data_IF_295214691639
#
_entry.id   IF_295214691639
#
_cell.length_a   1.000
_cell.length_b   1.000
_cell.length_c   1.000
_cell.angle_alpha   90.00
_cell.angle_beta   90.00
_cell.angle_gamma   90.00
#
_symmetry.space_group_name_H-M   'P 1'
#
loop_
_entity.id
_entity.type
_entity.pdbx_description
1 polymer ?
#
# COMPACT_ATOMS: atom_id res chain seq x y z
N UNK A 1 5.83 -14.21 -3.03
CA UNK A 1 7.24 -14.53 -2.27
C UNK A 1 6.87 -13.97 -0.69
N UNK A 2 6.11 -14.65 0.11
CA UNK A 2 5.60 -14.41 1.32
C UNK A 2 5.79 -15.49 1.79
N UNK A 3 5.78 -16.95 1.64
CA UNK A 3 5.61 -18.34 2.21
C UNK A 3 7.20 -19.10 2.72
N UNK A 4 7.97 -18.41 2.24
CA UNK A 4 9.01 -18.70 2.85
C UNK A 4 9.55 -18.72 4.26
N UNK A 5 8.73 -17.89 4.73
CA UNK A 5 8.41 -17.35 6.44
C UNK A 5 8.17 -17.92 7.66
N UNK A 6 7.33 -19.12 6.70
CA UNK A 6 6.11 -19.80 7.72
C UNK A 6 6.56 -21.14 8.28
N UNK A 7 7.73 -21.74 7.75
CA UNK A 7 8.07 -22.94 7.89
C UNK A 7 9.71 -22.84 9.03
N UNK A 8 10.05 -21.38 8.96
CA UNK A 8 11.38 -20.95 9.67
C UNK A 8 10.75 -20.97 11.28
N UNK A 9 9.56 -20.53 11.60
CA UNK A 9 9.03 -19.96 13.08
C UNK A 9 8.15 -21.12 13.79
N UNK A 10 8.10 -22.13 12.99
CA UNK A 10 7.79 -23.28 14.30
C UNK A 10 8.05 -24.36 14.52
N UNK A 11 9.82 -23.83 14.61
CA UNK A 11 10.90 -25.13 15.09
C UNK A 11 12.11 -24.51 16.24
N UNK A 12 11.76 -22.98 16.33
CA UNK A 12 12.79 -22.92 17.19
C UNK A 12 11.85 -22.50 18.42
N UNK A 13 12.27 -24.20 18.91
CA UNK A 13 11.30 -24.09 20.19
C UNK A 13 11.99 -22.95 21.41
N UNK A 14 10.90 -23.02 22.22
CA UNK A 14 11.57 -21.89 23.11
C UNK A 14 12.33 -22.23 24.23
N UNK A 15 12.37 -24.00 24.13
CA UNK A 15 13.49 -24.27 24.76
C UNK A 15 15.17 -23.72 23.82
N UNK A 16 15.15 -23.77 23.25
CA UNK A 16 16.48 -23.67 22.17
C UNK A 16 17.17 -22.25 22.57
N UNK A 17 15.68 -21.00 22.86
CA UNK A 17 16.37 -19.71 22.93
C UNK A 17 16.34 -19.39 24.67
N UNK A 18 15.77 -20.41 25.40
CA UNK A 18 15.95 -20.34 26.94
C UNK A 18 17.42 -21.36 26.99
N UNK A 19 17.68 -22.16 26.41
CA UNK A 19 19.08 -22.98 26.73
C UNK A 19 20.67 -21.77 25.84
N UNK A 20 19.52 -20.69 24.71
CA UNK A 20 20.83 -19.93 24.55
C UNK A 20 21.04 -18.83 25.79
N UNK A 21 19.78 -18.20 25.79
CA UNK A 21 19.90 -17.27 27.31
C UNK A 21 20.65 -17.92 28.51
N UNK A 22 20.42 -19.34 28.77
CA UNK A 22 20.93 -19.89 29.62
C UNK A 22 22.68 -19.88 29.72
N UNK A 23 23.08 -20.22 28.45
CA UNK A 23 23.91 -19.93 28.18
C UNK A 23 24.84 -18.62 28.20
N UNK A 24 23.96 -17.42 27.70
CA UNK A 24 24.62 -16.67 27.63
C UNK A 24 25.08 -15.71 29.02
N UNK A 25 24.10 -15.64 30.62
CA UNK A 25 24.39 -15.75 31.46
C UNK A 25 25.12 -16.73 32.49
N UNK A 26 26.09 -17.55 31.97
CA UNK A 26 26.77 -18.33 32.96
C UNK A 26 26.23 -18.28 33.88
N UNK A 27 25.34 -19.13 34.08
CA UNK A 27 24.77 -19.39 35.10
C UNK A 27 24.66 -20.99 35.32
N UNK A 28 26.01 -21.22 36.24
CA UNK A 28 26.32 -22.42 36.39
C UNK A 28 25.53 -23.23 37.49
N UNK A 29 25.21 -24.12 37.22
CA UNK A 29 24.18 -25.39 38.29
C UNK A 29 25.35 -26.20 38.72
N UNK A 30 25.45 -26.26 39.97
CA UNK A 30 26.26 -27.28 40.65
C UNK A 30 26.16 -28.38 40.82
N UNK A 31 27.22 -28.98 40.05
CA UNK A 31 27.67 -30.38 39.55
C UNK A 31 27.47 -31.12 41.49
N UNK A 32 26.67 -31.55 41.79
CA UNK A 32 26.41 -32.26 43.37
C UNK A 32 27.33 -33.58 42.64
N UNK A 33 28.63 -34.07 43.23
CA UNK A 33 29.10 -35.03 43.49
C UNK A 33 28.27 -36.12 44.08
N UNK A 34 27.85 -37.05 44.27
CA UNK A 34 27.12 -38.55 44.46
C UNK A 34 27.63 -38.42 45.83
N UNK A 35 27.18 -38.16 46.85
CA UNK A 35 27.07 -38.92 48.23
C UNK A 35 25.52 -39.56 48.58
N UNK A 36 25.57 -40.50 48.64
CA UNK A 36 23.80 -41.00 49.53
C UNK A 36 23.29 -40.04 50.40
N UNK A 37 22.25 -39.06 50.41
CA UNK A 37 21.59 -38.75 51.25
C UNK A 37 20.33 -38.19 50.61
N UNK A 38 18.72 -39.23 50.49
CA UNK A 38 18.04 -39.05 49.97
C UNK A 38 17.40 -38.24 50.66
N UNK A 39 17.34 -36.48 49.88
CA UNK A 39 16.26 -35.51 50.18
C UNK A 39 15.07 -35.69 49.26
N UNK A 40 14.24 -35.91 49.70
CA UNK A 40 12.99 -35.50 49.07
C UNK A 40 12.84 -33.85 48.42
N UNK A 41 12.94 -33.70 47.13
CA UNK A 41 13.31 -33.09 45.97
C UNK A 41 11.58 -32.54 45.97
N UNK A 42 11.11 -32.12 46.53
CA UNK A 42 9.21 -31.16 46.23
C UNK A 42 10.11 -30.28 45.31
N UNK A 43 10.46 -30.81 44.04
CA UNK A 43 10.47 -29.42 42.85
C UNK A 43 9.54 -30.01 41.66
N UNK A 44 8.67 -31.06 41.94
CA UNK A 44 7.39 -31.37 40.34
C UNK A 44 6.64 -30.01 40.89
N UNK A 45 5.63 -29.38 41.52
CA UNK A 45 4.97 -28.84 41.75
C UNK A 45 5.12 -27.25 40.83
N UNK A 46 6.49 -26.43 41.01
CA UNK A 46 7.32 -25.53 40.66
C UNK A 46 6.88 -25.45 38.71
N UNK A 47 7.92 -26.89 38.37
CA UNK A 47 7.62 -26.94 37.10
C UNK A 47 6.62 -27.28 36.19
N UNK A 48 5.77 -27.88 37.10
CA UNK A 48 3.95 -27.69 36.57
C UNK A 48 3.02 -26.38 36.20
N UNK A 49 3.45 -25.85 37.57
CA UNK A 49 2.73 -24.12 37.32
C UNK A 49 3.50 -23.40 36.43
N UNK A 50 4.76 -23.45 36.31
CA UNK A 50 5.36 -22.67 35.29
C UNK A 50 5.13 -23.12 33.69
N UNK A 51 5.44 -24.74 33.56
CA UNK A 51 4.60 -25.09 31.84
C UNK A 51 3.05 -24.90 32.51
N UNK A 52 2.06 -24.73 33.00
CA UNK A 52 0.97 -24.43 33.05
C UNK A 52 0.60 -22.67 32.31
N UNK A 53 1.67 -21.89 32.90
CA UNK A 53 1.59 -20.42 33.15
C UNK A 53 2.18 -20.29 31.32
N UNK A 54 3.21 -20.79 31.17
CA UNK A 54 3.70 -20.55 29.40
C UNK A 54 2.68 -21.36 28.30
N UNK A 55 1.75 -22.44 28.44
CA UNK A 55 0.74 -22.66 27.99
C UNK A 55 -0.02 -22.04 28.31
N UNK A 56 -0.82 -21.17 29.09
CA UNK A 56 -1.83 -20.18 29.13
C UNK A 56 -1.31 -18.72 28.22
N UNK A 57 -0.14 -18.39 28.46
CA UNK A 57 0.37 -17.55 28.11
C UNK A 57 0.40 -17.43 26.22
N UNK A 58 0.77 -18.89 25.91
CA UNK A 58 1.16 -18.92 24.50
C UNK A 58 -0.49 -18.85 23.88
N UNK A 59 -1.55 -19.58 24.74
CA UNK A 59 -3.37 -19.85 24.46
C UNK A 59 -3.26 -18.05 24.36
N UNK A 60 -3.22 -17.44 24.89
CA UNK A 60 -3.72 -15.99 24.90
C UNK A 60 -3.17 -15.14 23.75
N UNK A 61 -1.95 -15.56 23.66
CA UNK A 61 -0.61 -15.37 22.67
C UNK A 61 -1.80 -15.26 21.02
N UNK A 62 -2.29 -16.76 20.79
CA UNK A 62 -2.81 -17.09 19.81
C UNK A 62 -4.16 -16.59 19.40
N UNK A 63 -5.22 -16.42 20.87
CA UNK A 63 -6.09 -16.10 20.59
C UNK A 63 -6.32 -14.20 20.03
N UNK A 64 -5.28 -13.52 20.75
CA UNK A 64 -4.98 -12.04 20.27
C UNK A 64 -4.31 -11.96 18.88
N UNK A 65 -3.58 -12.57 18.41
CA UNK A 65 -3.07 -12.78 16.92
C UNK A 65 -4.19 -13.11 15.94
N UNK A 66 -5.28 -13.94 16.55
CA UNK A 66 -6.40 -14.57 15.51
C UNK A 66 -7.27 -13.40 15.68
N UNK A 67 -7.72 -12.60 16.47
CA UNK A 67 -8.88 -11.54 17.04
C UNK A 67 -7.94 -9.72 15.98
N UNK A 68 -6.79 -10.28 15.85
CA UNK A 68 -5.94 -9.36 15.30
C UNK A 68 -6.12 -9.70 13.59
N UNK A 69 -6.06 -10.77 13.20
CA UNK A 69 -6.34 -11.12 11.82
C UNK A 69 -7.84 -10.78 11.69
N UNK A 70 -8.64 -11.21 12.85
CA UNK A 70 -10.21 -11.04 11.59
C UNK A 70 -10.58 -9.68 11.71
N UNK A 71 -9.92 -8.84 12.27
CA UNK A 71 -10.30 -6.75 12.19
C UNK A 71 -9.00 -7.09 11.26
N UNK A 72 -7.96 -7.33 10.76
CA UNK A 72 -7.24 -6.80 9.38
C UNK A 72 -7.94 -7.65 8.49
N UNK A 73 -9.17 -8.79 8.21
CA UNK A 73 -9.94 -9.15 7.30
C UNK A 73 -10.84 -8.24 6.66
N UNK A 74 -11.36 -8.16 8.35
CA UNK A 74 -12.54 -7.16 7.66
C UNK A 74 -12.19 -6.08 7.11
N UNK A 75 -11.21 -4.98 7.89
CA UNK A 75 -11.15 -3.71 7.38
C UNK A 75 -10.29 -4.09 5.59
N UNK A 76 -9.80 -4.78 5.51
CA UNK A 76 -9.43 -5.29 4.28
C UNK A 76 -10.54 -5.27 3.28
N UNK A 77 -11.17 -6.39 3.18
CA UNK A 77 -12.19 -6.34 2.79
C UNK A 77 -13.47 -5.26 2.23
N UNK A 78 -13.59 -4.52 3.56
CA UNK A 78 -14.29 -2.88 3.22
C UNK A 78 -13.11 -2.03 2.61
N UNK A 79 -12.38 -2.07 3.01
CA UNK A 79 -11.43 -0.86 1.94
C UNK A 79 -11.57 -1.65 0.35
N UNK A 80 -11.37 -2.56 -0.01
CA UNK A 80 -11.50 -2.99 -1.21
C UNK A 80 -12.85 -3.26 -1.67
N UNK A 81 -13.69 -3.33 -1.30
CA UNK A 81 -15.39 -3.67 -1.38
C UNK A 81 -15.63 -1.45 -1.21
N UNK A 82 -15.54 -0.99 -0.75
CA UNK A 82 -15.51 0.88 -0.72
C UNK A 82 -14.68 1.45 -1.95
N UNK A 83 -13.53 1.15 -1.96
CA UNK A 83 -12.46 0.95 -3.02
C UNK A 83 -12.97 0.97 -3.95
N UNK A 84 -13.51 -0.14 -4.70
CA UNK A 84 -13.89 -0.49 -5.93
C UNK A 84 -15.26 0.14 -6.24
N UNK A 85 -16.09 0.18 -5.44
CA UNK A 85 -17.39 0.88 -5.52
C UNK A 85 -17.00 1.76 -6.38
N UNK A 86 -16.57 3.32 -5.36
CA UNK A 86 -16.07 4.55 -6.08
C UNK A 86 -15.04 4.57 -7.39
N UNK A 87 -14.58 3.85 -7.31
CA UNK A 87 -13.63 3.49 -8.63
C UNK A 87 -14.70 2.97 -9.85
N UNK A 88 -15.21 1.99 -9.85
CA UNK A 88 -15.95 1.22 -10.56
C UNK A 88 -16.92 2.84 -10.91
N UNK A 89 -17.38 3.49 -10.00
CA UNK A 89 -18.32 4.64 -10.32
C UNK A 89 -17.61 5.94 -10.72
N UNK A 90 -16.45 6.33 -10.83
CA UNK A 90 -15.48 7.77 -11.71
C UNK A 90 -15.75 6.79 -13.36
N UNK A 91 -15.18 5.39 -13.18
CA UNK A 91 -14.99 4.94 -14.47
C UNK A 91 -16.94 4.99 -14.95
N UNK A 92 -17.86 4.35 -14.68
CA UNK A 92 -19.08 4.71 -15.08
C UNK A 92 -19.77 6.16 -15.71
N UNK A 93 -19.43 6.88 -14.34
CA UNK A 93 -19.39 8.38 -15.25
C UNK A 93 -18.90 8.65 -16.25
N UNK A 94 -17.45 8.52 -16.48
CA UNK A 94 -16.74 8.85 -17.69
C UNK A 94 -17.25 8.24 -18.70
N UNK A 95 -17.35 6.99 -19.00
CA UNK A 95 -17.80 6.35 -20.27
C UNK A 95 -19.38 6.46 -20.77
N UNK A 96 -20.13 7.04 -19.37
CA UNK A 96 -21.39 7.06 -19.70
C UNK A 96 -20.95 8.68 -20.60
N UNK A 97 -20.25 9.41 -20.26
CA UNK A 97 -20.27 10.70 -20.69
C UNK A 97 -19.27 10.60 -22.32
N UNK A 98 -18.28 9.40 -22.42
CA UNK A 98 -18.04 8.48 -23.72
C UNK A 98 -19.32 8.39 -24.90
N UNK A 99 -20.19 7.70 -24.39
CA UNK A 99 -21.35 6.93 -25.23
C UNK A 99 -22.30 8.11 -25.58
N UNK A 100 -22.29 9.11 -24.61
CA UNK A 100 -23.00 10.68 -25.06
C UNK A 100 -22.41 11.47 -25.98
N UNK A 101 -21.37 10.99 -26.59
CA UNK A 101 -19.98 11.51 -27.19
C UNK A 101 -19.94 13.21 -26.73
N UNK A 102 -20.13 13.49 -25.81
CA UNK A 102 -19.21 14.21 -24.84
C UNK A 102 -18.21 14.64 -25.10
N UNK A 103 -17.10 16.18 -25.19
CA UNK A 103 -15.75 15.76 -25.29
C UNK A 103 -15.36 15.80 -23.72
N UNK A 104 -14.85 14.03 -23.50
CA UNK A 104 -13.84 13.87 -22.69
C UNK A 104 -12.55 14.55 -22.27
N UNK A 105 -12.17 15.41 -20.91
CA UNK A 105 -11.09 15.96 -21.17
C UNK A 105 -9.71 15.04 -20.85
N UNK A 106 -8.48 15.75 -20.93
CA UNK A 106 -7.35 14.86 -20.72
C UNK A 106 -7.44 14.57 -19.31
N UNK A 107 -7.65 15.01 -18.97
CA UNK A 107 -7.79 14.69 -16.76
C UNK A 107 -8.59 13.77 -16.45
N UNK A 108 -9.81 13.78 -17.43
CA UNK A 108 -11.46 12.54 -17.00
C UNK A 108 -10.32 11.04 -18.18
N UNK A 109 -9.50 11.51 -18.67
CA UNK A 109 -8.40 9.97 -18.87
C UNK A 109 -7.47 9.78 -18.48
N UNK A 110 -6.80 10.26 -17.64
CA UNK A 110 -6.11 9.76 -16.84
C UNK A 110 -6.69 9.32 -15.52
N UNK A 111 -7.85 9.96 -15.08
CA UNK A 111 -8.66 9.35 -13.65
C UNK A 111 -9.32 8.28 -14.44
N UNK A 112 -9.77 7.92 -15.31
CA UNK A 112 -10.66 6.94 -15.56
C UNK A 112 -9.35 5.82 -15.62
N UNK A 113 -7.71 5.69 -16.36
CA UNK A 113 -7.48 4.83 -16.37
C UNK A 113 -6.90 4.66 -15.09
N UNK A 114 -6.49 5.41 -14.18
CA UNK A 114 -6.02 5.26 -12.71
C UNK A 114 -7.40 4.55 -11.82
N UNK A 115 -8.36 4.89 -12.26
CA UNK A 115 -9.79 4.50 -11.65
C UNK A 115 -9.38 2.51 -11.52
N UNK A 116 -9.10 2.31 -12.60
CA UNK A 116 -9.08 1.20 -13.71
C UNK A 116 -7.99 0.50 -12.95
N UNK A 117 -7.12 0.89 -12.99
CA UNK A 117 -5.53 0.27 -12.30
C UNK A 117 -5.60 0.04 -10.76
N UNK A 118 -6.84 1.12 -10.16
CA UNK A 118 -6.90 0.90 -9.01
C UNK A 118 -7.92 -0.37 -8.46
N UNK A 119 -8.44 -0.44 -9.57
CA UNK A 119 -9.75 -1.59 -9.04
C UNK A 119 -8.68 -2.83 -9.08
N UNK A 120 -8.07 -2.88 -10.28
CA UNK A 120 -6.69 -3.90 -10.55
C UNK A 120 -5.84 -4.50 -9.53
N UNK A 121 -5.28 -3.04 -8.85
CA UNK A 121 -4.43 -3.47 -8.22
C UNK A 121 -5.44 -3.72 -6.92
N UNK A 122 -6.31 -3.45 -6.18
CA UNK A 122 -7.25 -3.57 -5.01
C UNK A 122 -7.79 -5.44 -5.24
N UNK A 123 -8.10 -5.88 -6.36
CA UNK A 123 -8.42 -6.84 -5.98
C UNK A 123 -6.87 -7.91 -6.13
N UNK A 124 -5.66 -7.55 -6.75
CA UNK A 124 -4.75 -8.53 -7.00
C UNK A 124 -4.38 -8.25 -5.21
N UNK A 125 -4.28 -6.94 -4.66
CA UNK A 125 -3.85 -6.87 -3.17
C UNK A 125 -4.56 -8.07 -2.25
N UNK A 126 -5.90 -8.12 -2.60
CA UNK A 126 -6.80 -9.39 -1.60
C UNK A 126 -6.28 -10.43 -2.08
N UNK A 127 -6.46 -10.91 -3.60
CA UNK A 127 -5.99 -12.12 -3.74
C UNK A 127 -4.44 -12.56 -3.42
N UNK A 128 -3.96 -11.59 -2.95
CA UNK A 128 -2.36 -12.10 -2.20
C UNK A 128 -3.03 -12.15 -1.08
N UNK A 129 -3.58 -11.09 -0.39
CA UNK A 129 -3.86 -11.97 1.15
C UNK A 129 -4.47 -13.02 1.48
N UNK A 130 -5.57 -13.06 0.78
CA UNK A 130 -6.26 -14.27 0.65
C UNK A 130 -5.31 -15.93 0.87
N UNK A 131 -4.56 -15.67 -0.27
CA UNK A 131 -3.65 -16.50 -0.46
C UNK A 131 -2.17 -16.74 0.14
N UNK A 132 -2.44 -15.50 0.76
CA UNK A 132 -1.26 -16.00 2.26
C UNK A 132 -1.98 -16.44 3.39
N UNK A 133 -2.93 -15.83 3.65
CA UNK A 133 -4.04 -16.35 4.56
C UNK A 133 -4.18 -17.53 5.13
N UNK A 134 -4.97 -17.85 3.95
CA UNK A 134 -6.21 -19.17 4.09
C UNK A 134 -5.56 -20.37 3.49
N UNK A 135 -4.32 -19.85 2.24
CA UNK A 135 -3.80 -21.16 1.73
C UNK A 135 -2.38 -20.83 0.85
N UNK A 136 -1.82 -20.99 2.52
CA UNK A 136 0.09 -20.39 2.29
C UNK A 136 0.70 -21.60 1.56
N UNK A 137 0.29 -22.91 1.63
CA UNK A 137 0.95 -24.41 1.01
C UNK A 137 0.49 -24.98 -0.16
N UNK A 138 -0.96 -24.23 -0.97
CA UNK A 138 -1.67 -24.67 -2.30
C UNK A 138 -0.95 -23.94 -3.15
N UNK A 139 -0.65 -22.55 -3.08
CA UNK A 139 -0.41 -22.05 -4.60
C UNK A 139 1.35 -22.49 -4.82
N UNK A 140 1.36 -22.92 -6.32
CA UNK A 140 2.29 -22.97 -6.82
C UNK A 140 3.75 -21.65 -6.58
N UNK A 141 4.69 -22.34 -6.27
CA UNK A 141 5.87 -21.13 -7.19
C UNK A 141 5.56 -19.80 -8.22
N UNK A 142 5.17 -20.64 -8.99
CA UNK A 142 4.44 -19.63 -10.43
C UNK A 142 3.43 -19.05 -10.03
N UNK A 143 2.50 -19.59 -9.44
CA UNK A 143 1.58 -18.60 -9.12
C UNK A 143 1.52 -17.52 -8.87
N UNK A 144 2.26 -17.73 -7.24
CA UNK A 144 2.64 -16.46 -6.68
C UNK A 144 3.53 -15.32 -7.24
N UNK A 145 4.83 -15.95 -8.10
CA UNK A 145 5.59 -15.07 -9.06
C UNK A 145 4.31 -13.99 -10.30
N UNK A 146 3.57 -14.66 -10.62
CA UNK A 146 2.34 -14.37 -11.53
C UNK A 146 1.62 -13.03 -10.38
N UNK A 147 1.54 -13.68 -9.48
CA UNK A 147 0.46 -12.92 -8.46
C UNK A 147 1.63 -10.86 -8.41
N UNK A 148 2.30 -11.16 -7.93
CA UNK A 148 3.51 -10.49 -7.76
C UNK A 148 3.94 -9.71 -9.67
N UNK A 149 4.12 -10.16 -10.17
CA UNK A 149 4.08 -9.69 -11.11
C UNK A 149 2.99 -8.59 -11.62
N UNK A 150 1.63 -9.04 -11.50
CA UNK A 150 0.19 -8.20 -11.85
C UNK A 150 0.19 -7.60 -10.54
N UNK A 151 0.69 -7.19 -9.22
CA UNK A 151 0.94 -6.59 -8.34
C UNK A 151 2.08 -5.41 -8.91
N UNK A 152 3.04 -5.92 -9.42
CA UNK A 152 4.34 -4.85 -9.74
C UNK A 152 3.68 -3.97 -10.72
N UNK A 153 3.16 -4.66 -11.90
CA UNK A 153 2.73 -4.10 -12.89
C UNK A 153 1.47 -3.24 -12.57
N UNK A 154 0.08 -3.65 -11.74
CA UNK A 154 -0.70 -2.69 -11.64
C UNK A 154 -0.31 -1.44 -10.13
N UNK A 155 0.73 -1.18 -9.56
CA UNK A 155 1.04 -0.76 -8.82
C UNK A 155 2.01 0.80 -9.18
N UNK A 156 2.58 -0.14 -10.54
CA UNK A 156 3.03 0.90 -11.60
C UNK A 156 2.35 1.82 -11.57
N UNK A 157 1.55 1.48 -12.97
CA UNK A 157 0.28 2.30 -13.28
C UNK A 157 -0.55 2.80 -12.37
N UNK A 158 -0.48 2.62 -11.17
CA UNK A 158 -1.25 3.55 -10.07
C UNK A 158 -0.71 4.31 -9.78
N UNK A 159 0.64 4.18 -9.25
CA UNK A 159 1.76 5.62 -8.88
C UNK A 159 2.08 6.71 -10.00
N UNK A 160 2.59 5.69 -10.78
CA UNK A 160 2.71 6.72 -11.63
C UNK A 160 1.67 7.75 -12.74
N UNK A 161 -0.10 7.17 -13.07
CA UNK A 161 -1.10 7.76 -13.27
C UNK A 161 -1.44 8.50 -12.04
N UNK A 162 -1.31 8.36 -11.23
CA UNK A 162 -1.31 9.62 -9.96
C UNK A 162 -0.16 10.33 -10.26
N UNK A 163 1.34 10.40 -10.25
CA UNK A 163 2.00 11.69 -10.78
C UNK A 163 1.41 12.60 -12.05
N UNK A 164 1.09 11.83 -13.46
CA UNK A 164 0.73 12.08 -13.90
C UNK A 164 -0.71 13.38 -14.16
N UNK A 165 -1.25 12.85 -13.03
CA UNK A 165 -2.72 13.57 -12.05
C UNK A 165 -2.26 15.04 -12.14
N UNK A 166 -0.83 15.17 -10.85
CA UNK A 166 -0.91 15.73 -10.12
C UNK A 166 0.26 17.00 -11.25
N UNK A 167 0.98 16.23 -12.10
CA UNK A 167 1.64 17.28 -13.25
C UNK A 167 0.65 18.20 -14.17
N UNK A 168 -0.63 17.59 -14.08
CA UNK A 168 -1.68 17.91 -15.12
C UNK A 168 -2.40 18.90 -14.46
N UNK A 169 -2.69 18.91 -12.87
CA UNK A 169 -3.19 19.89 -12.36
C UNK A 169 -2.56 21.24 -11.93
N UNK A 170 -1.37 20.86 -11.47
CA UNK A 170 0.24 22.14 -11.43
C UNK A 170 0.32 22.69 -12.78
N UNK A 171 0.46 22.08 -14.43
CA UNK A 171 0.21 22.37 -15.47
C UNK A 171 -1.25 23.74 -15.74
N UNK A 172 -2.09 22.93 -15.58
CA UNK A 172 -3.67 23.57 -15.18
C UNK A 172 -4.26 24.43 -14.85
N UNK A 173 -3.61 24.58 -13.57
CA UNK A 173 -3.86 25.41 -12.49
C UNK A 173 -2.81 26.54 -11.97
N UNK A 174 -1.54 25.75 -12.00
CA UNK A 174 -0.43 26.73 -11.79
C UNK A 174 -0.41 28.01 -12.57
N UNK A 175 -0.43 29.06 -11.82
CA UNK A 175 0.30 30.14 -12.77
C UNK A 175 1.36 30.68 -12.21
N UNK A 176 2.51 30.46 -12.87
CA UNK A 176 4.35 30.76 -12.59
C UNK A 176 4.61 31.87 -13.74
N UNK A 177 4.92 32.96 -13.81
CA UNK A 177 5.70 33.95 -14.80
C UNK A 177 7.38 33.05 -15.80
N UNK A 178 7.57 31.87 -15.22
CA UNK A 178 8.78 31.35 -15.83
C UNK A 178 8.34 30.65 -17.01
N UNK A 179 9.24 31.49 -18.10
CA UNK A 179 9.23 30.55 -19.48
C UNK A 179 9.14 29.15 -19.32
N UNK A 180 10.15 28.46 -18.80
CA UNK A 180 10.11 27.12 -18.95
C UNK A 180 8.60 26.54 -18.22
N UNK A 181 7.90 26.68 -17.35
CA UNK A 181 6.58 27.25 -17.07
C UNK A 181 5.46 26.87 -18.04
N UNK A 182 5.70 28.19 -18.76
CA UNK A 182 4.71 28.51 -19.71
C UNK A 182 4.50 27.80 -20.84
N UNK A 183 5.97 27.26 -21.28
CA UNK A 183 6.52 26.46 -22.28
C UNK A 183 5.66 24.87 -22.18
N UNK A 184 6.03 24.34 -20.91
CA UNK A 184 5.74 23.13 -20.49
C UNK A 184 4.20 23.24 -20.51
N UNK A 185 3.53 24.24 -19.76
CA UNK A 185 1.78 24.74 -20.05
C UNK A 185 1.45 24.42 -21.36
N UNK A 186 1.79 24.90 -22.74
CA UNK A 186 1.75 25.04 -24.05
C UNK A 186 1.59 23.56 -24.55
N UNK A 187 2.41 22.69 -23.75
CA UNK A 187 2.70 21.32 -24.55
C UNK A 187 2.61 20.21 -23.82
N UNK A 188 1.70 20.51 -22.72
CA UNK A 188 0.61 19.49 -21.83
C UNK A 188 0.69 18.33 -22.63
N UNK A 189 -0.10 17.98 -23.56
CA UNK A 189 -0.18 16.61 -24.39
C UNK A 189 0.89 15.77 -24.17
N UNK A 190 1.98 16.49 -24.81
CA UNK A 190 3.48 16.05 -25.44
C UNK A 190 4.19 15.78 -23.85
N UNK A 191 4.45 16.69 -22.80
CA UNK A 191 4.61 16.14 -21.46
C UNK A 191 4.24 15.10 -20.65
N UNK A 192 2.69 14.95 -20.86
CA UNK A 192 2.52 13.08 -20.28
C UNK A 192 2.76 12.57 -21.25
N UNK A 193 2.73 12.40 -22.62
CA UNK A 193 2.99 11.53 -23.29
C UNK A 193 4.49 11.00 -22.65
N UNK A 194 5.57 11.83 -22.73
CA UNK A 194 6.85 11.16 -22.84
C UNK A 194 7.15 11.09 -20.89
N UNK A 195 6.14 11.31 -19.96
CA UNK A 195 6.59 11.27 -18.64
C UNK A 195 5.72 9.59 -19.03
N UNK A 196 5.21 9.62 -19.71
CA UNK A 196 4.32 8.09 -19.82
C UNK A 196 4.79 7.05 -19.95
N UNK A 197 5.60 7.11 -21.11
CA UNK A 197 6.62 6.76 -22.09
C UNK A 197 7.76 6.06 -21.09
N UNK A 198 8.97 7.58 -20.76
CA UNK A 198 9.80 6.98 -19.79
C UNK A 198 9.71 6.34 -18.63
N UNK A 199 7.87 6.23 -18.30
CA UNK A 199 7.34 5.46 -16.83
C UNK A 199 7.88 3.74 -17.87
N UNK A 200 7.58 3.66 -18.79
CA UNK A 200 6.98 2.58 -19.37
C UNK A 200 8.93 1.82 -19.20
N UNK A 201 9.53 2.26 -19.66
CA UNK A 201 11.30 1.97 -19.93
C UNK A 201 11.40 1.33 -17.95
N UNK A 202 11.03 2.11 -16.83
CA UNK A 202 11.23 1.81 -15.55
C UNK A 202 10.40 0.92 -14.99
N UNK A 203 9.12 0.52 -16.21
CA UNK A 203 8.50 -0.90 -15.68
C UNK A 203 8.96 -2.01 -16.06
N UNK A 204 9.65 -1.84 -17.46
CA UNK A 204 10.34 -2.93 -18.11
C UNK A 204 12.05 -3.74 -17.26
N UNK A 205 12.25 -2.14 -16.71
CA UNK A 205 13.62 -2.62 -16.32
C UNK A 205 13.21 -3.60 -14.27
N UNK A 206 12.41 -2.79 -13.72
CA UNK A 206 11.76 -3.25 -12.47
C UNK A 206 11.92 -4.92 -13.19
N UNK A 207 10.52 -5.05 -14.01
CA UNK A 207 10.24 -6.96 -14.21
C UNK A 207 11.30 -7.03 -14.75
N UNK A 208 12.47 -6.82 -15.41
CA UNK A 208 13.68 -7.94 -15.73
C UNK A 208 14.53 -7.89 -14.45
N UNK A 209 14.40 -7.03 -13.28
CA UNK A 209 15.03 -7.57 -12.28
C UNK A 209 14.43 -8.41 -11.17
N UNK A 210 13.34 -8.07 -11.46
CA UNK A 210 12.43 -9.61 -10.38
C UNK A 210 12.48 -10.86 -11.24
N UNK A 211 12.75 -10.65 -12.67
CA UNK A 211 12.74 -12.16 -13.32
C UNK A 211 14.20 -12.90 -13.16
N UNK A 212 15.22 -11.53 -13.16
CA UNK A 212 16.98 -12.31 -13.19
C UNK A 212 16.79 -12.76 -11.40
N UNK A 213 16.44 -11.95 -10.40
CA UNK A 213 16.37 -12.06 -8.99
C UNK A 213 15.55 -13.83 -8.77
N UNK A 214 14.47 -14.05 -9.60
CA UNK A 214 13.87 -15.71 -8.73
C UNK A 214 15.00 -16.31 -9.84
N UNK A 215 15.58 -16.01 -11.60
CA UNK A 215 16.51 -16.91 -11.93
C UNK A 215 17.45 -17.44 -10.87
N UNK A 216 18.23 -16.37 -9.84
CA UNK A 216 19.45 -16.46 -9.55
C UNK A 216 19.06 -17.16 -8.16
N UNK A 217 18.17 -17.20 -7.52
CA UNK A 217 17.21 -17.80 -6.21
C UNK A 217 17.23 -19.37 -6.73
N UNK A 218 16.80 -19.51 -7.89
CA UNK A 218 16.31 -21.19 -9.00
C UNK A 218 17.35 -21.75 -8.61
N UNK A 219 18.72 -21.29 -9.11
CA UNK A 219 20.20 -22.04 -9.62
C UNK A 219 20.86 -21.86 -8.52
N UNK A 220 20.44 -20.96 -7.82
CA UNK A 220 21.52 -21.05 -6.31
C UNK A 220 21.94 -22.47 -5.87
N UNK A 221 20.88 -23.07 -6.37
CA UNK A 221 21.23 -24.91 -5.75
C UNK A 221 22.62 -25.74 -5.81
N UNK A 222 23.85 -25.19 -6.31
CA UNK A 222 24.77 -25.75 -6.60
C UNK A 222 26.18 -24.94 -6.13
N UNK A 223 26.53 -25.16 -4.68
CA UNK A 223 27.43 -24.54 -4.12
C UNK A 223 27.57 -24.39 -2.36
N UNK A 224 28.45 -23.67 -2.06
CA UNK A 224 28.68 -24.10 -0.61
C UNK A 224 27.57 -23.27 0.11
N UNK A 225 27.09 -23.50 1.23
CA UNK A 225 25.47 -22.95 2.02
C UNK A 225 26.15 -21.18 2.43
N UNK A 226 27.07 -20.80 2.72
CA UNK A 226 27.05 -19.61 3.23
C UNK A 226 27.43 -18.32 1.74
N UNK A 227 28.03 -18.77 1.37
CA UNK A 227 28.27 -18.25 0.05
C UNK A 227 26.57 -17.71 -0.85
N UNK A 228 25.84 -19.23 -1.22
CA UNK A 228 24.72 -18.98 -1.45
C UNK A 228 23.67 -17.47 -0.71
N UNK A 229 23.93 -18.03 0.53
CA UNK A 229 22.49 -17.37 1.59
C UNK A 229 23.39 -15.44 1.36
N UNK A 230 24.83 -15.29 1.09
CA UNK A 230 25.21 -13.62 0.51
C UNK A 230 24.18 -13.42 -0.49
N UNK A 231 24.91 -14.09 -1.51
CA UNK A 231 24.61 -13.67 -3.09
C UNK A 231 22.54 -13.56 -2.92
N UNK A 232 21.69 -14.71 -2.20
CA UNK A 232 20.48 -14.36 -2.22
C UNK A 232 20.32 -13.11 -1.53
N UNK A 233 20.73 -12.91 -0.43
CA UNK A 233 20.50 -11.54 0.12
C UNK A 233 20.82 -10.61 -0.97
N UNK A 234 21.96 -10.21 -1.13
CA UNK A 234 22.45 -9.19 -2.04
C UNK A 234 21.98 -9.18 -3.78
N UNK A 235 21.06 -10.38 -3.91
CA UNK A 235 20.19 -10.32 -5.47
C UNK A 235 18.36 -9.57 -4.70
N UNK A 236 18.20 -9.85 -2.99
CA UNK A 236 17.15 -9.17 -2.74
C UNK A 236 17.17 -8.28 -2.13
N UNK A 237 18.30 -7.67 -1.93
CA UNK A 237 18.72 -6.13 -1.57
C UNK A 237 18.55 -5.18 -3.33
N UNK A 238 18.83 -5.51 -4.00
CA UNK A 238 19.00 -4.86 -5.07
C UNK A 238 17.20 -4.65 -5.69
N UNK A 239 16.69 -6.28 -5.86
CA UNK A 239 15.61 -6.11 -6.58
C UNK A 239 14.71 -5.48 -5.86
N UNK A 240 14.70 -5.23 -3.94
CA UNK A 240 13.88 -4.71 -2.93
C UNK A 240 14.47 -3.18 -3.37
N UNK A 241 15.85 -2.44 -3.67
CA UNK A 241 15.98 -0.91 -3.79
C UNK A 241 15.46 -0.73 -4.87
N UNK A 242 15.66 -1.08 -6.22
CA UNK A 242 15.10 -0.97 -7.18
C UNK A 242 13.66 -0.68 -7.34
N UNK A 243 12.66 -1.70 -6.75
CA UNK A 243 11.51 -1.77 -6.75
C UNK A 243 10.97 -0.29 -5.96
N UNK A 244 11.92 -0.19 -4.87
CA UNK A 244 11.59 1.38 -3.76
C UNK A 244 11.97 1.98 -4.73
N UNK A 245 12.68 2.72 -5.57
CA UNK A 245 13.11 3.79 -6.15
C UNK A 245 11.93 3.95 -7.21
N UNK A 246 11.78 3.14 -7.64
CA UNK A 246 10.41 2.75 -8.79
C UNK A 246 9.65 3.52 -8.19
N UNK A 247 9.16 3.70 -7.40
CA UNK A 247 8.08 3.96 -6.38
C UNK A 247 7.94 5.66 -5.57
N UNK A 248 9.61 5.72 -5.56
CA UNK A 248 10.09 7.20 -4.90
C UNK A 248 9.90 8.10 -5.56
N UNK A 249 10.35 7.67 -7.07
CA UNK A 249 10.61 8.76 -8.36
C UNK A 249 9.25 9.12 -8.67
N UNK A 250 7.66 9.06 -8.71
CA UNK A 250 6.78 9.41 -8.88
C UNK A 250 6.30 9.84 -8.02
N UNK A 251 6.27 9.55 -6.50
CA UNK A 251 6.20 9.93 -5.05
C UNK A 251 6.49 11.36 -5.28
N UNK A 252 7.84 11.90 -5.58
CA UNK A 252 8.69 12.89 -5.49
C UNK A 252 8.45 13.92 -6.57
N UNK A 253 8.09 13.49 -7.65
CA UNK A 253 7.25 14.24 -8.57
C UNK A 253 6.04 14.69 -8.55
N UNK A 254 5.27 13.69 -7.70
CA UNK A 254 3.93 14.22 -6.93
C UNK A 254 4.08 15.27 -6.12
N UNK A 255 5.29 15.33 -4.91
CA UNK A 255 5.30 15.98 -4.06
C UNK A 255 6.09 17.65 -4.59
N UNK A 256 6.64 17.69 -5.61
CA UNK A 256 7.09 18.84 -6.34
C UNK A 256 6.03 19.55 -6.57
N UNK A 257 5.27 18.83 -7.69
CA UNK A 257 3.74 19.34 -8.35
C UNK A 257 3.01 19.65 -7.38
N UNK A 258 2.62 18.93 -5.82
CA UNK A 258 1.72 19.74 -5.34
C UNK A 258 2.01 20.63 -4.15
N UNK A 259 3.28 21.09 -3.93
CA UNK A 259 4.07 21.85 -3.01
C UNK A 259 3.86 23.14 -3.92
N UNK A 260 4.39 22.82 -5.50
CA UNK A 260 3.96 24.56 -6.05
C UNK A 260 2.59 24.71 -5.85
N UNK A 261 1.99 23.75 -6.31
CA UNK A 261 0.27 23.90 -6.30
C UNK A 261 0.16 24.80 -5.34
N UNK A 262 0.02 23.73 -3.71
CA UNK A 262 0.10 25.11 -2.88
C UNK A 262 0.56 26.23 -2.59
N UNK A 263 1.99 26.32 -2.90
CA UNK A 263 2.24 27.58 -3.08
C UNK A 263 1.67 28.37 -4.29
N UNK A 264 1.43 28.12 -5.54
CA UNK A 264 0.24 29.16 -6.38
C UNK A 264 -0.53 29.33 -5.55
N UNK A 265 -1.64 28.21 -5.28
CA UNK A 265 -3.00 28.66 -4.67
C UNK A 265 -2.94 29.81 -3.54
N UNK A 266 -1.77 29.23 -2.57
CA UNK A 266 -1.56 30.40 -1.30
C UNK A 266 -1.75 31.44 -1.58
N UNK A 267 -0.30 32.02 -2.78
CA UNK A 267 0.03 33.37 -3.47
C UNK A 267 -1.53 33.98 -3.57
N UNK A 268 -2.25 33.28 -4.72
CA UNK A 268 -3.33 33.43 -4.89
C UNK A 268 -4.42 33.89 -3.89
N UNK A 269 -4.86 32.92 -3.01
CA UNK A 269 -5.17 33.62 -1.92
C UNK A 269 -4.72 34.59 -1.00
N UNK A 270 -3.89 35.09 -1.29
CA UNK A 270 -3.44 36.40 0.02
C UNK A 270 -3.54 37.61 -1.19
N UNK A 271 -3.62 37.19 -2.57
CA UNK A 271 -3.70 38.29 -3.41
C UNK A 271 -5.49 38.57 -3.02
N UNK A 272 -6.41 38.12 -3.60
CA UNK A 272 -7.87 37.79 -3.21
C UNK A 272 -8.30 38.64 -2.48
N UNK A 273 -7.45 38.60 -0.90
CA UNK A 273 -7.64 38.81 0.51
C UNK A 273 -7.15 40.63 0.39
N UNK A 274 -6.08 40.35 -0.20
CA UNK A 274 -5.68 41.91 -0.09
C UNK A 274 -7.14 43.08 -0.82
N UNK A 275 -7.61 42.03 -2.18
CA UNK A 275 -8.67 43.33 -2.64
C UNK A 275 -9.77 43.42 -1.98
N UNK A 276 -10.19 42.78 -0.02
CA UNK A 276 -11.21 42.93 0.01
C UNK A 276 -12.18 41.47 -0.47
N UNK A 277 -11.81 40.56 -0.77
CA UNK A 277 -12.86 39.70 -1.06
C UNK A 277 -13.06 38.51 0.45
N UNK A 278 -13.49 38.29 0.84
CA UNK A 278 -13.73 38.09 2.33
C UNK A 278 -13.67 36.20 1.98
N UNK A 279 -13.73 35.41 3.11
CA UNK A 279 -13.55 34.21 3.03
C UNK A 279 -14.57 33.86 2.91
N UNK A 280 -16.05 33.92 2.79
CA UNK A 280 -17.06 33.64 2.16
C UNK A 280 -16.98 33.50 0.85
N UNK A 281 -16.32 34.30 0.04
CA UNK A 281 -16.12 34.53 -1.29
C UNK A 281 -16.48 33.13 -1.99
N UNK A 282 -17.35 32.66 -2.98
CA UNK A 282 -16.94 31.23 -3.16
C UNK A 282 -16.29 30.45 -4.29
N UNK A 283 -15.16 31.84 -4.98
CA UNK A 283 -13.93 31.54 -5.36
C UNK A 283 -13.01 31.17 -4.05
N UNK A 284 -12.93 32.10 -3.33
CA UNK A 284 -11.69 31.69 -2.13
C UNK A 284 -12.24 30.36 -1.10
N UNK A 285 -13.46 30.28 -1.13
CA UNK A 285 -13.81 28.41 -1.20
C UNK A 285 -13.91 27.46 -1.62
N UNK A 286 -13.57 27.67 -3.09
CA UNK A 286 -12.96 26.69 -3.96
C UNK A 286 -11.54 26.03 -3.92
N UNK A 287 -10.91 27.44 -3.50
CA UNK A 287 -9.31 27.37 -3.83
C UNK A 287 -8.88 26.58 -2.02
N UNK A 288 -10.05 26.90 -1.23
CA UNK A 288 -9.88 26.03 0.22
C UNK A 288 -10.02 24.63 -0.11
N UNK A 289 -11.13 24.66 -0.38
CA UNK A 289 -11.14 22.96 -1.04
C UNK A 289 -10.40 22.58 -1.76
N UNK A 290 -10.11 22.72 -2.62
CA UNK A 290 -8.88 22.14 -3.73
C UNK A 290 -7.31 21.62 -2.69
N UNK A 291 -6.51 22.94 -2.38
CA UNK A 291 -5.46 22.84 -1.21
C UNK A 291 -6.18 21.87 -0.15
N UNK A 292 -6.84 21.42 0.56
CA UNK A 292 -7.63 20.97 1.77
C UNK A 292 -7.39 19.60 1.09
N UNK A 293 -7.81 19.03 -0.09
CA UNK A 293 -7.74 17.81 -0.97
C UNK A 293 -6.20 17.30 -1.69
N UNK A 294 -5.56 18.42 -2.26
CA UNK A 294 -4.06 17.99 -2.74
C UNK A 294 -3.62 18.22 -1.26
N UNK A 295 -3.16 18.28 0.03
CA UNK A 295 -3.13 17.75 1.18
C UNK A 295 -3.25 16.39 2.04
N UNK A 296 -4.59 16.41 1.38
CA UNK A 296 -4.83 14.66 2.29
C UNK A 296 -4.49 13.91 1.43
N UNK A 297 -4.31 14.17 -0.24
CA UNK A 297 -3.79 13.43 -1.31
C UNK A 297 -2.26 13.01 -0.28
N UNK A 298 -1.73 13.92 -0.36
CA UNK A 298 -0.01 13.78 -0.31
C UNK A 298 0.15 13.18 1.20
N UNK A 299 -0.60 13.21 2.07
CA UNK A 299 -0.79 12.64 3.91
C UNK A 299 -0.75 11.05 2.68
N UNK A 300 -1.91 10.83 2.13
CA UNK A 300 -2.79 9.74 1.84
C UNK A 300 -1.40 8.59 1.37
N UNK A 301 -0.56 9.49 0.30
CA UNK A 301 0.61 8.85 -0.87
C UNK A 301 1.59 8.72 0.08
N UNK A 302 1.90 9.78 1.00
CA UNK A 302 3.27 9.47 1.99
C UNK A 302 2.87 8.24 2.65
N UNK A 303 2.10 7.91 3.10
CA UNK A 303 1.22 6.24 4.33
C UNK A 303 2.04 5.31 3.05
N UNK A 304 1.02 5.22 1.93
CA UNK A 304 1.46 4.45 1.10
C UNK A 304 2.88 4.25 0.85
N UNK A 305 3.57 5.06 0.38
CA UNK A 305 5.05 5.09 0.11
C UNK A 305 6.01 4.18 1.17
N UNK A 306 5.61 5.07 2.52
CA UNK A 306 6.19 4.14 3.95
C UNK A 306 5.62 2.58 3.86
N UNK A 307 4.37 2.53 3.96
CA UNK A 307 4.00 1.42 3.87
C UNK A 307 4.58 -0.15 3.25
N UNK A 308 5.08 0.84 1.86
CA UNK A 308 5.88 0.02 0.25
C UNK A 308 7.48 -0.53 1.41
N UNK A 309 7.82 0.67 1.37
CA UNK A 309 9.23 0.64 2.10
C UNK A 309 9.38 -0.40 3.22
N UNK A 310 8.38 -0.19 4.05
CA UNK A 310 8.61 -1.05 5.55
C UNK A 310 8.12 -2.57 4.72
N UNK A 311 7.42 -2.87 3.95
CA UNK A 311 6.85 -3.94 3.28
C UNK A 311 8.25 -4.53 2.37
N UNK A 312 8.99 -3.74 2.06
CA UNK A 312 10.24 -4.29 0.76
C UNK A 312 11.26 -4.33 1.94
N UNK A 313 11.06 -4.05 2.36
CA UNK A 313 12.28 -4.38 4.16
C UNK A 313 12.30 -5.91 4.31
N UNK A 314 10.78 -6.20 4.66
CA UNK A 314 10.66 -7.75 4.94
C UNK A 314 11.26 -8.61 4.05
N UNK A 315 11.76 -8.40 2.95
CA UNK A 315 12.63 -9.76 2.20
C UNK A 315 13.58 -9.34 2.70
N UNK A 316 14.44 -8.25 3.59
CA UNK A 316 15.82 -8.46 3.69
C UNK A 316 16.13 -8.85 5.55
N UNK A 317 15.02 -8.39 5.69
CA UNK A 317 14.77 -8.59 7.58
C UNK A 317 12.98 -9.32 7.57
N UNK A 318 12.41 -10.56 8.04
CA UNK A 318 11.53 -10.71 8.38
C UNK A 318 10.94 -9.48 9.42
N UNK A 319 9.59 -9.45 9.00
CA UNK A 319 8.86 -8.28 10.31
C UNK A 319 7.55 -9.25 11.00
N UNK A 320 7.53 -8.90 12.37
CA UNK A 320 6.73 -9.54 13.01
C UNK A 320 5.27 -9.58 12.52
N UNK A 321 4.58 -10.26 12.41
CA UNK A 321 3.17 -10.32 11.59
C UNK A 321 2.15 -9.40 11.95
N UNK A 322 2.14 -8.65 13.30
CA UNK A 322 1.30 -7.76 13.03
C UNK A 322 1.66 -6.32 12.46
N UNK A 323 2.86 -6.34 12.24
CA UNK A 323 3.33 -4.88 11.95
C UNK A 323 3.19 -4.90 10.18
N UNK A 324 3.45 -6.67 9.56
CA UNK A 324 3.38 -6.80 8.46
C UNK A 324 1.47 -6.36 8.04
N UNK A 325 0.68 -7.36 9.22
CA UNK A 325 -0.93 -6.78 8.54
C UNK A 325 -1.05 -5.19 8.64
N UNK A 326 -0.66 -4.49 9.26
CA UNK A 326 -0.67 -3.02 9.84
C UNK A 326 -0.17 -2.48 8.31
N UNK A 327 1.14 -2.88 7.70
CA UNK A 327 1.15 -2.29 6.77
C UNK A 327 0.77 -2.44 5.30
N UNK A 328 0.03 -3.88 5.42
CA UNK A 328 -0.75 -4.10 4.30
C UNK A 328 -2.12 -3.26 4.27
N UNK A 329 -2.82 -2.95 5.49
CA UNK A 329 -4.04 -2.19 5.58
C UNK A 329 -3.49 -0.97 5.48
N UNK A 330 -2.60 -0.20 6.01
CA UNK A 330 -1.97 1.37 5.20
C UNK A 330 -1.97 1.41 4.30
N UNK A 331 -1.37 0.44 3.35
CA UNK A 331 -0.79 0.10 2.15
C UNK A 331 -2.46 0.04 0.76
N UNK A 332 -3.22 -0.22 1.59
CA UNK A 332 -5.00 -0.84 1.03
C UNK A 332 -5.60 0.88 0.61
N UNK A 333 -5.01 1.54 2.14
CA UNK A 333 -5.96 2.43 2.65
C UNK A 333 -5.88 3.74 1.03
N UNK A 334 -4.59 3.95 0.85
CA UNK A 334 -4.52 4.91 -0.26
C UNK A 334 -5.07 4.57 -1.62
N UNK A 335 -5.36 3.39 -1.99
CA UNK A 335 -5.92 3.28 -3.60
C UNK A 335 -7.17 3.31 -3.50
N UNK A 336 -7.67 2.72 -1.91
CA UNK A 336 -9.64 3.14 -1.63
C UNK A 336 -9.64 4.45 -1.30
N UNK A 337 -9.52 5.08 -0.61
CA UNK A 337 -9.50 6.74 -0.04
C UNK A 337 -9.61 7.07 -0.71
N UNK A 338 -8.00 7.83 -1.79
CA UNK A 338 -8.19 8.86 -2.55
C UNK A 338 -9.27 9.26 -3.64
N UNK A 339 -9.89 7.82 -4.12
CA UNK A 339 -10.88 8.10 -4.96
C UNK A 339 -12.30 8.52 -4.33
N UNK A 340 -12.57 8.57 -3.64
CA UNK A 340 -13.72 9.55 -2.92
C UNK A 340 -13.13 11.06 -2.78
N UNK A 341 -11.87 11.44 -2.55
CA UNK A 341 -11.17 12.32 -2.56
C UNK A 341 -11.54 12.95 -4.02
N UNK A 342 -11.09 12.20 -5.04
CA UNK A 342 -10.92 12.10 -6.44
C UNK A 342 -12.83 12.81 -6.74
N UNK A 343 -13.81 11.98 -6.14
CA UNK A 343 -14.82 11.92 -6.08
C UNK A 343 -15.45 13.45 -5.84
N UNK A 344 -15.04 13.84 -4.53
CA UNK A 344 -15.94 15.52 -4.25
C UNK A 344 -14.97 16.63 -4.27
N UNK A 345 -13.79 16.04 -5.34
CA UNK A 345 -12.58 17.29 -5.67
C UNK A 345 -13.29 17.77 -7.41
N UNK A 346 -14.13 16.88 -8.02
CA UNK A 346 -14.51 16.76 -8.89
C UNK A 346 -16.01 17.48 -9.21
N UNK A 347 -16.39 18.35 -9.70
CA UNK A 347 -17.79 18.88 -10.02
C UNK A 347 -18.99 18.36 -9.94
N UNK A 348 -18.19 17.44 -11.63
CA UNK A 348 -19.12 16.83 -12.10
C UNK A 348 -19.23 15.45 -11.48
N UNK A 349 -18.31 15.19 -11.64
CA UNK A 349 -18.44 13.60 -10.84
C UNK A 349 -19.40 13.52 -9.24
N UNK A 350 -18.81 14.25 -8.85
CA UNK A 350 -19.38 14.20 -7.27
C UNK A 350 -21.10 14.96 -7.74
N UNK A 351 -21.56 15.85 -8.65
CA UNK A 351 -22.84 15.75 -9.27
C UNK A 351 -23.80 14.47 -9.66
N UNK A 352 -22.65 14.10 -10.12
CA UNK A 352 -23.40 12.63 -10.68
C UNK A 352 -23.64 11.02 -9.40
N UNK A 353 -22.59 11.29 -8.17
CA UNK A 353 -22.62 10.84 -7.46
C UNK A 353 -23.72 11.28 -6.31
N UNK A 354 -24.18 12.15 -6.11
CA UNK A 354 -25.11 12.96 -5.18
C UNK A 354 -26.55 12.27 -6.04
N UNK A 355 -26.83 12.51 -7.08
CA UNK A 355 -28.04 12.72 -8.08
C UNK A 355 -28.03 10.45 -7.96
N UNK A 356 -26.93 10.18 -8.01
CA UNK A 356 -27.17 8.50 -7.93
C UNK A 356 -27.70 8.05 -6.62
N UNK A 357 -26.62 8.73 -5.61
CA UNK A 357 -27.64 8.27 -4.19
C UNK A 357 -28.99 8.59 -3.83
N UNK A 358 -29.71 9.75 -4.40
CA UNK A 358 -30.73 10.32 -4.59
C UNK A 358 -31.71 9.59 -5.07
N UNK A 359 -31.14 8.99 -6.19
CA UNK A 359 -31.86 7.80 -6.69
C UNK A 359 -32.39 6.89 -6.42
N UNK A 360 -31.40 6.23 -5.53
CA UNK A 360 -31.25 4.96 -4.71
C UNK A 360 -32.16 5.03 -3.63
N UNK A 361 -31.88 6.21 -2.94
CA UNK A 361 -32.85 6.64 -1.70
C UNK A 361 -34.09 6.47 -1.98
N UNK A 362 -34.47 6.76 -2.94
CA UNK A 362 -36.23 7.20 -3.51
C UNK A 362 -36.55 6.00 -3.79
N UNK A 363 -35.83 5.12 -4.84
CA UNK A 363 -36.31 3.68 -4.79
C UNK A 363 -36.81 2.80 -3.49
N UNK A 364 -35.70 2.85 -3.04
CA UNK A 364 -35.61 2.07 -1.77
C UNK A 364 -36.98 2.22 -0.71
N UNK A 365 -36.71 3.51 -0.43
CA UNK A 365 -38.33 4.62 -0.08
C UNK A 365 -39.58 3.92 -0.55
N UNK A 366 -39.22 4.01 -1.74
CA UNK A 366 -40.61 3.44 -2.84
C UNK A 366 -41.28 1.99 -2.25
N UNK A 367 -40.12 1.54 -2.24
CA UNK A 367 -40.16 0.08 -2.21
C UNK A 367 -40.87 -0.52 -0.92
N UNK A 368 -40.37 0.40 0.10
CA UNK A 368 -40.95 -0.10 1.54
C UNK A 368 -42.10 0.11 1.61
N UNK A 369 -42.88 1.13 1.06
CA UNK A 369 -44.85 1.42 0.83
C UNK A 369 -45.43 0.89 -0.38
N UNK A 370 -44.89 -0.12 -0.99
CA UNK A 370 -45.74 -1.32 -1.53
C UNK A 370 -46.27 -1.77 -0.80
N UNK A 371 -47.10 -2.50 -0.14
CA UNK A 371 -47.95 -3.25 0.54
C UNK A 371 -47.51 -4.61 0.11
#
# INVERSE_FOLDING_TARGET
>A
MIPLITSSISSISIQDYLNEKVKEHNLHWPQTKSTGISVFTNSQPVTRELHTFFHLLKTICSDVMSFFLIIAAITMMAEVTLGSFANVFIVLVNFTDCIKRRKISLADRILTALAIFRICLLWVILINWCSTVFSPASLTKQVRFIICVAWAVTNHFHTWLAALLSILYLLKIGNFPNRIFLGLKGKIKSVIVVVLLGSLVLLFLNLTMMTMGKKVQVNGHRGNMTEKTKVAYAVNLIVVTAFTLNNVIPFTISMICFLLLIYSLYKHLKTMKLYGKGSHDPGTMAHIKALQAVVSFLLLFAMFILSLIVSGYSYVKPLDEPVHLICQIIGTLYPSSHSYILIWGNKKIKQAFVLAMVQVRTRLWLKERKP
#
